data_IF_333344222995
#
_entry.id   IF_333344222995
#
_cell.length_a   1.000
_cell.length_b   1.000
_cell.length_c   1.000
_cell.angle_alpha   90.00
_cell.angle_beta   90.00
_cell.angle_gamma   90.00
#
_symmetry.space_group_name_H-M   'P 1'
#
loop_
_entity.id
_entity.type
_entity.pdbx_description
1 polymer ?
#
# COMPACT_ATOMS: atom_id res chain seq x y z
N UNK A 1 10.00 6.88 5.99
CA UNK A 1 10.59 6.22 5.39
C UNK A 1 9.69 5.60 4.59
N UNK A 2 9.58 5.63 2.91
CA UNK A 2 8.47 5.19 1.90
C UNK A 2 9.63 4.43 0.90
N UNK A 3 9.15 2.87 1.07
CA UNK A 3 9.94 1.79 -0.01
C UNK A 3 8.03 1.61 -0.74
N UNK A 4 8.43 1.43 -2.03
CA UNK A 4 7.73 1.13 -3.12
C UNK A 4 8.18 -0.24 -4.08
N UNK A 5 7.73 -0.99 -3.91
CA UNK A 5 8.72 -2.31 -5.08
C UNK A 5 7.51 -3.53 -5.17
N UNK A 6 7.53 -3.69 -6.33
CA UNK A 6 6.76 -4.67 -7.19
C UNK A 6 6.79 -4.81 -9.12
N UNK A 7 6.16 -5.37 -9.77
CA UNK A 7 6.59 -5.13 -11.01
C UNK A 7 4.46 -5.46 -11.81
N UNK A 8 3.48 -5.21 -11.06
CA UNK A 8 2.58 -4.92 -11.71
C UNK A 8 1.90 -6.55 -12.54
N UNK A 9 3.04 -7.41 -12.53
CA UNK A 9 2.77 -8.62 -12.70
C UNK A 9 2.55 -9.42 -11.10
N UNK A 10 3.18 -8.90 -10.58
CA UNK A 10 3.15 -10.13 -9.10
C UNK A 10 2.65 -8.96 -8.04
N UNK A 11 1.75 -7.90 -8.62
CA UNK A 11 1.27 -6.66 -7.51
C UNK A 11 2.44 -5.75 -7.32
N UNK A 12 2.81 -5.00 -6.02
CA UNK A 12 3.07 -4.02 -5.81
C UNK A 12 3.41 -4.00 -3.66
N UNK A 13 3.93 -3.67 -3.55
CA UNK A 13 4.12 -3.92 -1.36
C UNK A 13 4.67 -2.78 -1.33
N UNK A 14 4.16 -1.42 -0.65
CA UNK A 14 4.38 -0.42 0.10
C UNK A 14 4.58 -0.31 1.66
N UNK A 15 5.88 0.02 2.37
CA UNK A 15 5.89 0.26 3.25
C UNK A 15 5.41 1.56 4.21
N UNK A 16 4.85 1.84 4.81
CA UNK A 16 4.35 3.15 5.49
C UNK A 16 5.60 3.07 6.98
N UNK A 17 5.18 4.03 7.48
CA UNK A 17 5.84 4.62 9.20
C UNK A 17 4.19 4.79 9.52
N UNK A 18 3.73 4.87 10.27
CA UNK A 18 2.94 4.87 11.14
C UNK A 18 0.80 4.57 11.04
N UNK A 19 0.84 3.57 9.94
CA UNK A 19 -0.60 2.98 9.67
C UNK A 19 -1.62 3.93 9.75
N UNK A 20 -1.67 4.60 8.32
CA UNK A 20 -2.55 6.03 7.80
C UNK A 20 -3.69 4.90 7.68
N UNK A 21 -5.09 5.37 8.06
CA UNK A 21 -6.37 4.78 7.48
C UNK A 21 -6.84 4.92 6.23
N UNK A 22 -5.58 5.89 5.56
CA UNK A 22 -5.78 6.01 3.99
C UNK A 22 -4.55 6.16 3.34
N UNK A 23 -4.83 5.47 1.90
CA UNK A 23 -3.76 5.77 1.33
C UNK A 23 -4.18 6.43 -0.08
N UNK A 24 -3.31 7.38 -0.51
CA UNK A 24 -3.44 7.68 -1.86
C UNK A 24 -2.68 7.08 -3.01
N UNK A 25 -3.29 7.26 -4.31
CA UNK A 25 -2.55 6.34 -5.23
C UNK A 25 -2.46 7.02 -6.43
N UNK A 26 -1.58 6.79 -7.22
CA UNK A 26 -1.45 7.31 -9.03
C UNK A 26 -0.71 6.08 -9.85
N UNK A 27 -1.37 5.59 -10.41
CA UNK A 27 -0.99 4.48 -11.66
C UNK A 27 -0.95 5.51 -12.62
N UNK A 28 0.32 5.04 -13.46
CA UNK A 28 0.83 5.91 -14.48
C UNK A 28 1.14 4.82 -15.39
N UNK A 29 1.18 4.90 -17.10
CA UNK A 29 1.34 4.54 -17.76
C UNK A 29 2.99 3.95 -18.12
N UNK A 30 3.28 3.17 -18.85
CA UNK A 30 4.97 3.03 -19.38
C UNK A 30 5.66 4.80 -19.76
N UNK A 31 4.62 5.38 -20.65
CA UNK A 31 4.95 7.17 -21.40
C UNK A 31 4.86 7.82 -20.32
N UNK A 32 4.70 7.94 -18.90
CA UNK A 32 4.17 8.68 -17.61
C UNK A 32 2.58 9.19 -18.07
N UNK A 33 1.54 8.65 -18.43
CA UNK A 33 -0.01 8.92 -18.64
C UNK A 33 -0.44 8.59 -17.16
N UNK A 34 -1.59 9.68 -16.71
CA UNK A 34 -1.90 8.90 -15.71
C UNK A 34 -3.51 8.20 -16.07
N UNK A 35 -2.89 6.58 -15.49
CA UNK A 35 -4.52 5.89 -16.44
C UNK A 35 -5.51 5.80 -14.68
N UNK A 36 -5.14 6.02 -13.58
CA UNK A 36 -5.84 5.89 -12.86
C UNK A 36 -5.59 6.80 -11.53
N UNK A 37 -5.91 7.46 -10.49
CA UNK A 37 -5.56 8.31 -9.64
C UNK A 37 -7.09 8.15 -8.63
N UNK A 38 -6.73 8.32 -6.79
CA UNK A 38 -7.46 8.40 -6.03
C UNK A 38 -7.13 8.17 -4.95
N UNK A 39 -8.04 7.55 -3.92
CA UNK A 39 -7.52 6.95 -2.12
C UNK A 39 -8.43 6.07 -1.34
N UNK A 40 -8.05 5.32 -1.01
CA UNK A 40 -8.26 4.17 -0.45
C UNK A 40 -8.48 4.17 0.97
N UNK A 41 -9.54 3.75 1.97
CA UNK A 41 -9.78 3.33 3.51
C UNK A 41 -8.77 1.88 3.49
N UNK A 42 -7.85 2.05 4.09
CA UNK A 42 -7.22 0.74 4.64
C UNK A 42 -6.95 -0.10 5.85
N UNK A 43 -7.71 -0.86 5.59
CA UNK A 43 -7.98 -2.27 6.59
C UNK A 43 -6.76 -2.77 7.16
N UNK A 44 -5.91 -1.99 7.95
CA UNK A 44 -4.44 -2.60 8.50
C UNK A 44 -4.84 -3.81 9.27
N UNK A 45 -4.48 -4.69 9.21
CA UNK A 45 -4.69 -5.95 10.26
C UNK A 45 -3.06 -6.28 10.80
N UNK A 46 -3.07 -6.63 11.79
CA UNK A 46 -1.74 -6.97 12.95
C UNK A 46 -1.41 -8.45 12.49
N UNK A 47 -0.07 -8.32 12.09
CA UNK A 47 1.03 -9.40 11.86
C UNK A 47 1.97 -9.51 12.32
N UNK A 48 2.65 -10.91 12.76
CA UNK A 48 3.32 -11.62 13.45
C UNK A 48 3.40 -10.81 15.78
N UNK A 49 4.25 -11.89 15.88
CA UNK A 49 3.86 -12.34 17.56
C UNK A 49 3.40 -10.85 18.75
N UNK A 50 3.54 -11.75 19.82
CA UNK A 50 3.52 -10.77 21.52
C UNK A 50 3.45 -9.26 21.27
N UNK A 51 2.33 -8.13 20.87
CA UNK A 51 1.57 -7.04 21.48
C UNK A 51 2.43 -6.45 22.28
N UNK A 52 3.74 -6.51 22.18
CA UNK A 52 4.68 -5.46 23.57
C UNK A 52 4.94 -4.28 23.33
N UNK A 53 4.71 -4.18 21.99
CA UNK A 53 5.47 -2.65 21.37
C UNK A 53 4.92 -2.23 20.28
N UNK A 54 3.32 -2.79 19.84
CA UNK A 54 2.56 -2.59 18.34
C UNK A 54 3.89 -3.01 17.28
N UNK A 55 3.51 -4.38 16.91
CA UNK A 55 4.06 -4.78 15.64
C UNK A 55 3.62 -4.62 14.85
N UNK A 56 4.27 -5.00 13.55
CA UNK A 56 3.71 -4.82 12.29
C UNK A 56 2.45 -4.72 11.62
N UNK A 57 1.94 -3.91 10.61
CA UNK A 57 0.56 -4.51 10.45
C UNK A 57 0.46 -4.70 8.78
N UNK A 58 -0.60 -4.96 8.13
CA UNK A 58 -0.24 -5.31 6.46
C UNK A 58 -1.64 -5.47 6.13
N UNK A 59 -1.80 -4.76 4.99
CA UNK A 59 -3.60 -4.78 4.41
C UNK A 59 -3.05 -4.86 2.67
N UNK A 60 -4.16 -5.28 2.48
CA UNK A 60 -4.43 -5.93 0.92
C UNK A 60 -5.39 -5.03 -0.03
N UNK A 61 -4.75 -4.05 -0.79
CA UNK A 61 -5.41 -3.28 -1.61
C UNK A 61 -5.61 -3.44 -3.25
N UNK A 62 -6.82 -3.10 -3.84
CA UNK A 62 -7.31 -4.14 -5.26
C UNK A 62 -7.37 -2.39 -5.91
N UNK A 63 -6.54 -1.96 -7.08
CA UNK A 63 -6.60 -1.08 -7.42
C UNK A 63 -7.39 -0.92 -8.52
N UNK A 64 -8.23 -0.10 -8.56
CA UNK A 64 -8.98 -0.46 -10.27
C UNK A 64 -8.27 0.04 -11.56
N UNK A 65 -8.49 -0.90 -12.42
CA UNK A 65 -7.57 -1.17 -13.42
C UNK A 65 -8.18 -0.16 -14.68
#
# INVERSE_FOLDING_TARGET
MFTLVGDGISGWRADFVGGQSMVGYRLTDTVGGVVAEGAIDVDWVRVGGTERCGGPREADIELPS
#
